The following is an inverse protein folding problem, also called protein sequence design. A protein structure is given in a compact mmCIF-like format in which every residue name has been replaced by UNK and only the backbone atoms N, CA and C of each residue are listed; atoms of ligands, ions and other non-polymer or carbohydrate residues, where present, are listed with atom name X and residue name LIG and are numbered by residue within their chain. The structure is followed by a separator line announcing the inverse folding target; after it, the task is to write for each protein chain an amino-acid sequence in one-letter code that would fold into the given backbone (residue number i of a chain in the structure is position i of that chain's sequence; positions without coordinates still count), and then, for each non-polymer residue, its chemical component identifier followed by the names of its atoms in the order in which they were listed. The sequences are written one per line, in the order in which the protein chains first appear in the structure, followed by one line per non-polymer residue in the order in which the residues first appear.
data_IF_816119021333
#
_entry.id   IF_816119021333
#
_cell.length_a   1.000
_cell.length_b   1.000
_cell.length_c   1.000
_cell.angle_alpha   90.00
_cell.angle_beta   90.00
_cell.angle_gamma   90.00
#
_symmetry.space_group_name_H-M   'P 1'
#
loop_
_entity.id
_entity.type
_entity.pdbx_description
1 polymer ?
#
# COMPACT_ATOMS: atom_id res chain seq x y z
N UNK A 1 -3.58 19.90 -49.12
CA UNK A 1 -3.27 21.17 -47.94
C UNK A 1 -4.73 21.96 -47.52
N UNK A 2 -5.70 21.09 -46.77
CA UNK A 2 -7.06 21.74 -46.63
C UNK A 2 -7.95 20.99 -45.55
N UNK A 3 -7.22 20.42 -44.38
CA UNK A 3 -7.78 19.53 -43.27
C UNK A 3 -7.23 19.82 -41.69
N UNK A 4 -7.11 21.11 -41.53
CA UNK A 4 -6.66 20.86 -40.36
C UNK A 4 -7.46 22.32 -39.34
N UNK A 5 -8.21 23.29 -40.30
CA UNK A 5 -8.37 24.43 -39.72
C UNK A 5 -9.89 24.37 -38.30
N UNK A 6 -10.61 23.19 -38.71
CA UNK A 6 -12.22 23.00 -37.54
C UNK A 6 -11.86 22.53 -36.25
N UNK A 7 -11.04 22.06 -36.20
CA UNK A 7 -10.65 21.28 -34.67
C UNK A 7 -10.30 22.25 -33.59
N UNK A 8 -9.45 23.44 -33.91
CA UNK A 8 -9.19 24.23 -32.95
C UNK A 8 -10.38 25.07 -32.59
N UNK A 9 -11.02 25.58 -33.55
CA UNK A 9 -12.87 26.40 -32.89
C UNK A 9 -13.61 25.73 -31.66
N UNK A 10 -13.69 24.21 -32.11
CA UNK A 10 -14.59 23.58 -31.00
C UNK A 10 -13.73 23.34 -29.53
N UNK A 11 -12.67 23.94 -29.24
CA UNK A 11 -12.26 23.36 -27.91
C UNK A 11 -12.15 24.59 -27.68
N UNK A 12 -12.05 25.92 -27.77
CA UNK A 12 -12.33 27.19 -27.10
C UNK A 12 -13.54 27.82 -26.76
N UNK A 13 -14.67 27.54 -27.67
CA UNK A 13 -16.02 27.79 -27.43
C UNK A 13 -16.75 26.79 -25.94
N UNK A 14 -16.00 25.58 -26.01
CA UNK A 14 -16.13 25.04 -24.70
C UNK A 14 -15.73 25.77 -23.11
N UNK A 15 -14.38 25.87 -23.46
CA UNK A 15 -13.88 26.78 -22.11
C UNK A 15 -14.35 27.98 -21.94
N UNK A 16 -15.33 28.70 -22.80
CA UNK A 16 -15.68 29.99 -22.40
C UNK A 16 -17.29 29.55 -22.48
N UNK A 17 -17.76 28.92 -22.06
CA UNK A 17 -18.92 28.31 -21.50
C UNK A 17 -19.11 27.69 -20.58
N UNK A 18 -17.76 27.35 -19.91
CA UNK A 18 -17.57 26.49 -18.59
C UNK A 18 -16.85 27.64 -17.49
N UNK A 19 -16.23 28.86 -18.07
CA UNK A 19 -16.13 30.12 -17.31
C UNK A 19 -17.35 30.59 -16.77
N UNK A 20 -18.41 31.10 -17.18
CA UNK A 20 -19.46 32.08 -17.22
C UNK A 20 -20.76 31.07 -16.34
N UNK A 21 -20.38 30.08 -16.29
CA UNK A 21 -21.32 29.52 -14.98
C UNK A 21 -20.26 29.74 -13.76
N UNK A 22 -19.37 30.18 -13.23
CA UNK A 22 -18.89 30.33 -12.08
C UNK A 22 -18.84 31.74 -11.18
N UNK A 23 -19.75 33.01 -12.44
CA UNK A 23 -19.43 34.12 -11.69
C UNK A 23 -20.27 34.76 -11.19
N UNK A 24 -21.75 33.82 -11.19
CA UNK A 24 -23.16 34.08 -11.04
C UNK A 24 -23.63 33.56 -9.44
N UNK A 25 -22.84 32.58 -9.31
CA UNK A 25 -23.29 31.94 -7.72
C UNK A 25 -23.11 32.66 -6.64
N UNK A 26 -21.94 33.61 -6.45
CA UNK A 26 -21.56 34.61 -5.32
C UNK A 26 -22.05 36.07 -5.18
N UNK A 27 -23.49 36.26 -5.14
CA UNK A 27 -24.05 37.86 -4.78
C UNK A 27 -25.74 37.92 -4.30
N UNK A 28 -25.89 36.96 -3.47
CA UNK A 28 -27.05 36.98 -2.44
C UNK A 28 -26.96 36.28 -1.19
N UNK A 29 -26.35 36.70 -0.34
CA UNK A 29 -26.87 36.66 1.26
C UNK A 29 -26.11 37.94 1.92
N UNK A 30 -26.76 38.57 2.05
CA UNK A 30 -26.75 40.04 2.80
C UNK A 30 -28.13 40.52 3.87
N UNK A 31 -28.46 40.81 5.03
CA UNK A 31 -29.31 40.98 5.33
C UNK A 31 -30.91 40.01 5.69
N UNK A 32 -30.97 39.50 6.91
CA UNK A 32 -32.13 39.44 7.64
C UNK A 32 -31.42 39.71 9.37
N UNK A 33 -32.40 40.69 10.11
CA UNK A 33 -32.32 40.54 11.16
C UNK A 33 -32.43 39.53 12.54
N UNK A 34 -32.03 39.73 13.28
CA UNK A 34 -31.79 39.44 15.01
C UNK A 34 -32.93 39.78 15.68
N UNK A 35 -33.53 38.73 16.11
CA UNK A 35 -34.62 39.00 17.25
C UNK A 35 -34.43 37.44 18.27
N UNK A 36 -33.67 37.72 19.46
CA UNK A 36 -33.48 37.20 20.70
C UNK A 36 -34.94 36.72 21.59
N UNK A 37 -34.61 35.24 21.36
CA UNK A 37 -35.71 34.96 22.42
C UNK A 37 -34.99 33.82 22.94
N UNK A 38 -34.80 33.90 24.43
CA UNK A 38 -34.15 32.86 25.37
C UNK A 38 -34.12 31.44 25.99
N UNK A 39 -33.44 31.22 26.31
CA UNK A 39 -33.40 29.84 27.33
C UNK A 39 -34.05 28.19 26.90
N UNK A 40 -33.24 27.58 27.22
CA UNK A 40 -33.11 25.98 26.73
C UNK A 40 -31.78 25.33 26.31
N UNK A 41 -31.13 25.59 27.59
CA UNK A 41 -29.80 24.38 27.80
C UNK A 41 -30.19 23.09 27.68
N UNK A 42 -30.60 22.42 26.01
CA UNK A 42 -30.34 21.25 26.01
C UNK A 42 -28.51 20.63 25.50
N UNK A 43 -27.98 20.50 26.84
CA UNK A 43 -26.52 20.01 26.59
C UNK A 43 -26.94 18.32 25.90
N UNK A 44 -27.29 18.07 24.87
CA UNK A 44 -26.90 17.13 24.18
C UNK A 44 -25.64 16.77 24.00
N UNK A 45 -25.06 15.76 24.67
CA UNK A 45 -23.85 14.95 24.78
C UNK A 45 -23.69 15.33 22.85
N UNK A 46 -22.46 15.19 22.35
CA UNK A 46 -21.90 15.26 20.89
C UNK A 46 -21.48 13.72 21.50
N UNK A 47 -22.03 12.85 21.20
CA UNK A 47 -21.39 11.35 20.88
C UNK A 47 -20.37 11.56 19.70
N UNK A 48 -19.09 12.01 19.72
CA UNK A 48 -18.37 11.44 18.77
C UNK A 48 -18.23 10.33 18.71
N UNK A 49 -19.04 10.30 17.26
CA UNK A 49 -18.76 8.83 16.68
C UNK A 49 -18.00 8.88 16.34
N UNK A 50 -17.14 7.56 16.80
CA UNK A 50 -16.10 7.29 16.35
C UNK A 50 -15.93 6.62 15.06
N UNK A 51 -15.49 7.34 14.04
CA UNK A 51 -15.22 6.99 13.35
C UNK A 51 -15.28 5.44 13.12
N UNK A 52 -16.15 4.57 12.74
CA UNK A 52 -15.85 3.03 12.19
C UNK A 52 -15.09 2.39 11.41
N UNK A 53 -14.08 2.22 11.36
CA UNK A 53 -13.35 2.30 9.68
C UNK A 53 -14.17 1.15 8.84
N UNK A 54 -15.23 0.14 9.24
CA UNK A 54 -15.63 -0.82 8.67
C UNK A 54 -17.77 -0.97 8.82
N UNK A 55 -18.59 -0.80 8.15
CA UNK A 55 -19.70 -0.80 8.17
C UNK A 55 -20.24 -1.95 7.56
N UNK A 56 -21.32 -2.81 8.09
CA UNK A 56 -21.63 -3.35 7.86
C UNK A 56 -22.45 -3.77 6.10
N UNK A 57 -22.52 -4.40 5.37
CA UNK A 57 -23.41 -4.45 4.24
C UNK A 57 -24.38 -5.24 4.24
N UNK A 58 -25.50 -5.84 3.70
CA UNK A 58 -26.26 -6.54 3.52
C UNK A 58 -25.85 -7.85 2.45
N UNK A 59 -25.40 -7.16 1.29
CA UNK A 59 -25.30 -8.14 0.04
C UNK A 59 -24.05 -7.48 -0.88
N UNK A 60 -23.30 -8.35 -1.87
CA UNK A 60 -22.37 -7.69 -2.35
C UNK A 60 -23.06 -7.69 -4.09
N UNK A 61 -22.61 -6.46 -4.69
CA UNK A 61 -22.77 -6.93 -5.73
C UNK A 61 -22.09 -8.07 -6.68
N UNK A 62 -22.94 -8.64 -7.72
CA UNK A 62 -22.39 -9.73 -8.09
C UNK A 62 -20.71 -9.77 -8.84
N UNK A 63 -21.01 -8.46 -9.47
CA UNK A 63 -19.30 -8.26 -10.14
C UNK A 63 -18.24 -7.84 -9.02
N UNK A 64 -18.80 -7.86 -7.83
CA UNK A 64 -17.82 -7.87 -6.52
C UNK A 64 -17.11 -9.19 -6.46
N UNK A 65 -17.56 -10.40 -7.16
CA UNK A 65 -17.70 -11.97 -6.39
C UNK A 65 -15.99 -12.14 -6.90
N UNK A 66 -15.36 -12.59 -6.40
CA UNK A 66 -13.94 -13.48 -7.07
C UNK A 66 -14.51 -14.62 -7.68
N UNK A 67 -14.87 -14.71 -9.39
CA UNK A 67 -15.14 -16.17 -9.81
C UNK A 67 -14.05 -16.33 -10.43
N UNK A 68 -12.79 -16.56 -10.41
CA UNK A 68 -12.10 -17.14 -10.85
C UNK A 68 -10.76 -17.67 -9.40
N UNK A 69 -11.24 -17.68 -8.67
CA UNK A 69 -10.77 -17.96 -6.99
C UNK A 69 -9.90 -19.64 -7.45
N UNK A 70 -10.88 -20.67 -8.07
CA UNK A 70 -10.66 -21.78 -8.14
C UNK A 70 -10.30 -22.46 -9.09
N UNK A 71 -9.93 -21.67 -10.10
CA UNK A 71 -9.16 -22.04 -11.26
C UNK A 71 -7.58 -21.47 -11.54
N UNK A 72 -7.44 -20.25 -10.81
CA UNK A 72 -6.17 -19.90 -10.93
C UNK A 72 -5.02 -20.06 -9.63
N UNK A 73 -5.64 -19.80 -8.68
CA UNK A 73 -4.14 -20.00 -7.46
C UNK A 73 -4.95 -20.46 -6.32
N UNK A 74 -5.80 -21.21 -6.27
CA UNK A 74 -6.14 -21.68 -4.70
C UNK A 74 -5.29 -22.13 -3.68
N UNK A 75 -4.64 -22.38 -3.91
CA UNK A 75 -3.33 -23.05 -2.99
C UNK A 75 -2.54 -21.88 -2.64
N UNK A 76 -2.23 -20.55 -3.11
CA UNK A 76 -1.80 -19.78 -2.51
C UNK A 76 -2.74 -19.04 -1.54
N UNK A 77 -3.97 -18.96 -2.09
CA UNK A 77 -4.85 -18.66 -1.11
C UNK A 77 -4.95 -18.98 0.10
N UNK A 78 -5.10 -20.30 0.08
CA UNK A 78 -4.83 -21.57 1.06
C UNK A 78 -3.81 -21.28 2.41
N UNK A 79 -2.18 -21.29 1.90
CA UNK A 79 -1.05 -20.44 2.00
C UNK A 79 -1.01 -19.03 3.11
N UNK A 80 -1.82 -17.89 2.26
CA UNK A 80 -1.77 -17.00 2.66
C UNK A 80 -2.88 -17.21 3.74
N UNK A 81 -4.54 -17.73 4.10
CA UNK A 81 -5.29 -17.80 5.04
C UNK A 81 -4.27 -18.35 6.20
N UNK A 82 -3.44 -19.63 5.87
CA UNK A 82 -2.26 -20.48 6.97
C UNK A 82 -1.74 -19.93 7.55
N UNK A 83 -0.80 -18.64 6.85
CA UNK A 83 -0.19 -17.50 7.02
C UNK A 83 -1.07 -16.49 7.97
N UNK A 84 -2.48 -16.23 8.20
CA UNK A 84 -3.06 -15.28 8.83
C UNK A 84 -3.73 -16.32 10.59
N UNK A 85 -3.86 -17.44 9.95
CA UNK A 85 -4.16 -18.26 11.29
C UNK A 85 -2.61 -18.31 12.24
N UNK A 86 -1.17 -18.63 11.63
CA UNK A 86 -0.06 -18.56 12.53
C UNK A 86 -0.16 -17.40 13.38
N UNK A 87 -0.33 -16.25 12.38
CA UNK A 87 -0.19 -14.76 12.79
C UNK A 87 -1.11 -14.45 14.23
N UNK A 88 -2.44 -15.13 14.13
CA UNK A 88 -3.83 -14.65 14.48
C UNK A 88 -3.66 -15.67 16.15
N UNK A 89 -2.29 -16.81 16.46
CA UNK A 89 -2.08 -17.56 17.60
C UNK A 89 -1.17 -16.81 18.27
N UNK A 90 -0.64 -15.80 17.88
CA UNK A 90 0.35 -14.84 18.62
C UNK A 90 -0.43 -14.11 19.61
N UNK A 91 0.85 -13.86 20.61
CA UNK A 91 0.54 -12.84 21.56
C UNK A 91 0.24 -11.07 20.98
N UNK A 92 1.34 -11.09 19.72
CA UNK A 92 1.05 -9.54 19.19
C UNK A 92 -0.28 -9.55 18.85
N UNK A 93 -0.75 -10.49 17.96
CA UNK A 93 -1.95 -10.69 17.68
C UNK A 93 -3.58 -10.50 19.01
N UNK A 94 -3.73 -11.26 19.80
CA UNK A 94 -4.51 -11.18 21.36
C UNK A 94 -4.13 -9.47 21.42
N UNK A 95 -3.03 -9.22 21.75
CA UNK A 95 -3.04 -7.37 22.07
C UNK A 95 -3.62 -6.78 20.93
N UNK A 96 -3.30 -7.15 19.92
CA UNK A 96 -3.66 -5.86 18.93
C UNK A 96 -5.54 -6.43 19.05
N UNK A 97 -6.19 -7.24 19.28
CA UNK A 97 -7.72 -7.34 19.24
C UNK A 97 -8.23 -7.65 20.41
N UNK A 98 -7.64 -6.84 21.14
CA UNK A 98 -7.77 -6.91 22.90
C UNK A 98 -8.93 -5.66 23.21
N UNK A 99 -8.78 -4.53 22.30
CA UNK A 99 -9.11 -2.88 21.93
C UNK A 99 -9.78 -2.71 20.80
N UNK A 100 -10.18 -3.47 19.61
CA UNK A 100 -10.10 -3.35 18.34
C UNK A 100 -11.44 -2.82 18.34
N UNK A 101 -11.38 -1.58 17.28
CA UNK A 101 -12.70 -0.44 17.52
C UNK A 101 -13.88 -0.86 16.60
N UNK A 102 -13.92 -2.15 16.19
CA UNK A 102 -15.11 -2.51 15.69
C UNK A 102 -15.71 -4.13 16.20
N UNK A 103 -16.25 -4.12 17.78
CA UNK A 103 -16.82 -5.24 18.28
C UNK A 103 -16.89 -6.26 17.54
N UNK A 104 -17.57 -6.28 16.33
CA UNK A 104 -17.57 -7.69 15.82
C UNK A 104 -15.89 -8.24 15.59
N UNK A 105 -15.48 -7.88 14.97
CA UNK A 105 -13.95 -8.41 14.82
C UNK A 105 -13.23 -8.22 16.05
N UNK A 106 -13.79 -9.78 16.68
CA UNK A 106 -13.57 -10.46 17.59
C UNK A 106 -12.10 -11.47 17.02
N UNK A 107 -11.09 -11.64 18.30
CA UNK A 107 -9.76 -12.67 17.70
C UNK A 107 -10.51 -13.74 17.27
N UNK A 108 -10.96 -14.23 17.61
CA UNK A 108 -11.58 -15.62 17.49
C UNK A 108 -12.63 -15.78 16.71
N UNK A 109 -13.29 -14.40 16.22
CA UNK A 109 -14.39 -14.87 15.23
C UNK A 109 -13.48 -14.73 13.99
N UNK A 110 -12.64 -13.62 14.12
CA UNK A 110 -11.36 -14.05 13.22
C UNK A 110 -11.10 -15.07 12.62
N UNK A 111 -10.35 -15.90 13.94
CA UNK A 111 -10.08 -17.22 13.48
C UNK A 111 -11.10 -17.96 13.04
N UNK A 112 -12.51 -18.27 13.37
CA UNK A 112 -13.29 -18.91 13.05
C UNK A 112 -13.55 -18.83 11.48
N UNK A 113 -13.54 -17.81 11.22
CA UNK A 113 -14.01 -16.90 9.38
C UNK A 113 -12.47 -17.77 8.40
N UNK A 114 -11.90 -17.40 9.48
CA UNK A 114 -10.71 -18.29 8.40
C UNK A 114 -10.29 -19.63 8.11
N UNK A 115 -10.82 -20.39 9.24
CA UNK A 115 -11.13 -21.94 9.22
C UNK A 115 -11.88 -22.33 8.34
N UNK A 116 -13.22 -21.67 8.57
CA UNK A 116 -14.58 -22.03 7.82
C UNK A 116 -13.86 -21.44 6.12
N UNK A 117 -13.75 -20.39 5.86
CA UNK A 117 -12.96 -20.15 4.41
C UNK A 117 -11.91 -20.96 4.01
N UNK A 118 -11.14 -21.52 4.70
CA UNK A 118 -10.51 -22.52 4.65
C UNK A 118 -10.85 -23.98 3.87
N UNK A 119 -11.76 -23.96 4.41
CA UNK A 119 -12.91 -25.18 4.47
C UNK A 119 -13.24 -25.18 3.31
N UNK A 120 -14.09 -24.28 2.85
CA UNK A 120 -14.91 -23.86 1.53
C UNK A 120 -13.87 -23.75 0.37
N UNK A 121 -12.71 -23.67 0.60
CA UNK A 121 -11.80 -23.06 -0.76
C UNK A 121 -11.45 -24.60 -1.19
N UNK A 122 -10.91 -25.23 0.12
CA UNK A 122 -10.97 -27.01 0.19
C UNK A 122 -11.65 -27.90 -0.73
N UNK A 123 -13.12 -27.63 -0.35
CA UNK A 123 -14.60 -28.65 -0.47
C UNK A 123 -15.06 -28.26 -1.39
N UNK A 124 -15.01 -26.83 -2.34
CA UNK A 124 -15.94 -26.32 -3.24
C UNK A 124 -15.45 -26.88 -3.97
N UNK A 125 -16.15 -27.45 -5.28
CA UNK A 125 -15.59 -28.18 -6.96
C UNK A 125 -15.87 -26.89 -7.64
N UNK A 126 -16.52 -25.82 -7.86
CA UNK A 126 -17.02 -24.82 -8.31
C UNK A 126 -17.18 -23.25 -7.70
N UNK A 127 -16.53 -22.03 -8.93
CA UNK A 127 -16.57 -21.31 -7.99
C UNK A 127 -18.15 -20.34 -7.51
N UNK A 128 -18.89 -20.86 -8.50
CA UNK A 128 -20.10 -20.59 -7.81
C UNK A 128 -20.69 -21.17 -6.38
N UNK A 129 -20.32 -22.50 -6.42
CA UNK A 129 -20.69 -22.85 -5.51
C UNK A 129 -20.04 -22.58 -3.75
N UNK A 130 -18.47 -22.31 -4.42
CA UNK A 130 -17.94 -21.41 -3.20
C UNK A 130 -18.56 -20.47 -2.78
N UNK A 131 -18.81 -19.37 -3.89
CA UNK A 131 -19.88 -17.65 -3.82
C UNK A 131 -21.13 -18.40 -2.69
N UNK A 132 -21.64 -19.26 -3.61
CA UNK A 132 -23.28 -19.46 -2.78
C UNK A 132 -22.72 -19.51 -1.13
N UNK A 133 -21.56 -20.75 -1.14
CA UNK A 133 -21.54 -20.89 0.01
C UNK A 133 -20.65 -19.78 1.29
N UNK A 134 -20.36 -18.35 0.76
CA UNK A 134 -19.66 -17.64 0.83
C UNK A 134 -20.76 -16.29 1.77
N UNK A 135 -21.86 -16.41 0.47
CA UNK A 135 -22.99 -15.62 0.59
C UNK A 135 -23.68 -15.81 2.16
N UNK A 136 -24.36 -16.84 2.00
CA UNK A 136 -24.74 -17.77 3.11
C UNK A 136 -24.36 -17.63 4.61
N UNK A 137 -22.89 -17.57 4.23
CA UNK A 137 -22.40 -18.20 5.94
C UNK A 137 -21.40 -16.78 6.17
N UNK A 138 -20.96 -16.00 5.25
CA UNK A 138 -20.32 -14.54 6.17
C UNK A 138 -21.42 -13.44 6.22
N UNK A 139 -20.75 -12.36 6.97
CA UNK A 139 -21.35 -11.23 6.73
C UNK A 139 -20.37 -10.28 6.28
N UNK A 140 -20.78 -9.05 5.54
CA UNK A 140 -19.82 -8.45 4.71
C UNK A 140 -19.48 -7.28 5.52
N UNK A 141 -18.20 -6.35 5.71
CA UNK A 141 -18.51 -5.05 6.18
C UNK A 141 -17.48 -4.50 5.15
N UNK A 142 -18.09 -3.33 4.92
CA UNK A 142 -17.36 -2.27 3.46
C UNK A 142 -16.27 -1.48 4.36
N UNK A 143 -15.39 -1.29 3.83
CA UNK A 143 -14.59 0.59 4.31
C UNK A 143 -15.40 1.54 4.34
N UNK A 144 -15.40 2.22 4.86
CA UNK A 144 -15.46 3.58 5.02
C UNK A 144 -15.05 4.36 3.82
N UNK A 145 -13.49 4.13 3.26
CA UNK A 145 -13.15 4.99 2.68
C UNK A 145 -12.27 6.16 3.07
N UNK A 146 -11.30 7.04 1.66
CA UNK A 146 -10.99 7.95 2.32
C UNK A 146 -11.89 9.40 2.11
N UNK A 147 -13.46 8.92 1.41
CA UNK A 147 -14.47 9.77 1.63
C UNK A 147 -15.71 10.06 2.32
N UNK A 148 -15.48 8.55 3.14
CA UNK A 148 -17.04 8.46 4.25
C UNK A 148 -17.85 7.56 3.09
N UNK A 149 -17.59 7.44 2.14
CA UNK A 149 -18.62 6.72 0.74
C UNK A 149 -17.94 5.35 0.31
N UNK A 150 -16.64 5.05 1.09
CA UNK A 150 -16.23 3.54 0.82
C UNK A 150 -15.41 3.67 -0.28
N UNK A 151 -14.88 4.92 -0.82
CA UNK A 151 -13.71 4.57 -1.53
C UNK A 151 -12.77 4.74 -1.30
N UNK A 152 -11.49 3.29 -1.93
CA UNK A 152 -10.40 3.33 -1.23
C UNK A 152 -9.58 3.23 -2.80
N UNK A 153 -8.60 3.74 -2.41
CA UNK A 153 -7.03 4.08 -3.08
C UNK A 153 -6.36 3.21 -3.31
N UNK A 154 -5.68 1.70 -4.20
CA UNK A 154 -5.37 1.17 -4.27
C UNK A 154 -3.90 1.48 -5.00
N UNK A 155 -2.35 0.79 -4.75
CA UNK A 155 -1.46 0.73 -5.03
C UNK A 155 -0.72 -0.58 -4.70
N UNK A 156 0.26 -0.85 -5.35
CA UNK A 156 1.11 -2.07 -5.29
C UNK A 156 2.50 -1.87 -5.00
N UNK A 157 2.85 -3.03 -3.95
CA UNK A 157 4.17 -3.05 -3.85
C UNK A 157 4.54 -4.15 -4.05
N UNK A 158 5.90 -4.60 -4.54
CA UNK A 158 7.01 -6.05 -4.69
C UNK A 158 7.80 -6.08 -3.68
N UNK A 159 8.96 -7.57 -4.09
CA UNK A 159 9.99 -7.36 -3.47
C UNK A 159 11.07 -7.33 -5.25
N UNK A 160 12.26 -6.16 -5.27
CA UNK A 160 12.50 -6.04 -6.26
C UNK A 160 13.72 -7.16 -6.65
N UNK A 161 14.26 -7.67 -7.29
CA UNK A 161 16.00 -8.15 -7.99
C UNK A 161 16.78 -7.70 -8.03
N UNK A 162 17.59 -7.08 -7.39
CA UNK A 162 19.07 -6.70 -7.53
C UNK A 162 20.34 -6.73 -7.56
N UNK A 163 21.33 -6.63 -8.33
CA UNK A 163 22.61 -7.22 -8.33
C UNK A 163 23.43 -6.26 -6.92
N UNK A 164 24.49 -7.06 -6.30
CA UNK A 164 24.80 -6.24 -4.97
C UNK A 164 26.31 -7.25 -4.70
N UNK A 165 27.23 -6.17 -3.69
CA UNK A 165 28.06 -7.07 -3.41
C UNK A 165 28.41 -6.70 -1.83
N UNK A 166 29.03 -7.77 -1.23
CA UNK A 166 28.92 -7.91 0.03
C UNK A 166 29.89 -7.21 0.32
N UNK A 167 30.74 -6.28 -0.02
CA UNK A 167 32.09 -5.23 -0.02
C UNK A 167 32.17 -4.03 -1.23
N UNK A 168 32.34 -2.83 -0.33
CA UNK A 168 32.37 -2.04 -1.55
C UNK A 168 33.51 -1.62 -2.58
N UNK A 169 32.78 -1.42 -3.85
CA UNK A 169 33.53 -1.41 -5.00
C UNK A 169 33.64 -0.15 -5.58
N UNK A 170 34.29 -0.01 -6.72
CA UNK A 170 33.89 1.30 -7.62
C UNK A 170 32.44 1.04 -8.41
N UNK A 171 32.11 -0.35 -8.70
CA UNK A 171 30.51 -0.52 -9.33
C UNK A 171 29.47 -0.51 -7.90
N UNK A 172 30.07 -0.95 -6.84
CA UNK A 172 28.64 -1.22 -5.36
C UNK A 172 29.10 -0.53 -4.56
N UNK A 173 28.69 1.13 -4.70
CA UNK A 173 29.33 1.82 -3.94
C UNK A 173 27.91 2.20 -3.19
N UNK A 174 26.52 2.46 -3.20
CA UNK A 174 25.40 2.39 -2.27
C UNK A 174 24.99 1.45 -1.28
N UNK A 175 25.32 2.04 0.44
CA UNK A 175 25.22 0.63 0.94
C UNK A 175 23.58 0.60 1.05
N UNK A 176 22.90 -0.40 1.44
CA UNK A 176 22.21 -0.68 2.60
C UNK A 176 22.23 -1.28 4.31
N UNK A 177 21.78 -0.72 5.16
CA UNK A 177 22.67 -1.17 6.28
C UNK A 177 21.66 -2.29 7.50
N UNK A 178 22.50 -2.72 8.45
CA UNK A 178 21.89 -3.43 9.64
C UNK A 178 21.41 -2.32 9.96
N UNK A 179 20.47 -2.39 11.03
CA UNK A 179 20.07 -1.63 12.54
C UNK A 179 21.13 -1.61 13.39
N UNK A 180 21.36 -0.28 13.53
CA UNK A 180 22.96 -0.11 14.86
C UNK A 180 22.13 -0.69 15.89
N UNK A 181 23.64 -1.68 16.68
CA UNK A 181 22.63 -2.11 18.36
C UNK A 181 21.98 -1.05 19.06
N UNK A 182 22.73 -0.21 19.08
CA UNK A 182 22.41 1.39 19.69
C UNK A 182 21.16 2.06 19.72
N UNK A 183 20.91 1.50 18.11
CA UNK A 183 19.53 2.27 17.79
C UNK A 183 18.33 2.91 18.45
N UNK A 184 17.78 2.40 19.51
CA UNK A 184 16.62 2.17 20.35
C UNK A 184 17.39 3.15 21.64
N UNK A 185 18.62 3.24 21.39
CA UNK A 185 19.16 5.05 22.45
C UNK A 185 19.16 6.39 21.96
N UNK A 186 18.83 6.08 20.56
CA UNK A 186 18.86 7.40 19.82
C UNK A 186 17.55 8.26 20.13
N UNK A 187 18.63 9.57 20.14
CA UNK A 187 17.19 10.73 20.73
C UNK A 187 16.24 10.85 19.35
N UNK A 188 15.12 11.33 20.01
CA UNK A 188 13.86 11.66 18.96
C UNK A 188 14.39 13.29 18.62
N UNK A 189 14.02 13.96 17.42
CA UNK A 189 13.84 13.19 16.41
C UNK A 189 15.09 12.52 15.98
N UNK A 190 15.28 11.52 15.36
CA UNK A 190 15.95 10.72 14.61
C UNK A 190 17.19 11.48 13.89
N UNK A 191 17.80 10.69 13.54
CA UNK A 191 18.98 11.50 12.22
C UNK A 191 18.43 11.75 10.87
N UNK A 192 18.34 12.12 10.07
CA UNK A 192 17.76 12.63 9.06
C UNK A 192 18.39 11.55 8.11
N UNK A 193 17.81 11.24 6.69
CA UNK A 193 18.09 10.45 5.75
C UNK A 193 19.62 11.30 5.21
N UNK A 194 19.71 12.70 5.10
CA UNK A 194 21.10 13.47 4.60
C UNK A 194 22.18 12.96 5.57
N UNK A 195 21.96 13.31 7.12
CA UNK A 195 22.39 13.00 7.98
C UNK A 195 23.44 10.98 8.39
N UNK A 196 22.20 10.35 7.93
CA UNK A 196 22.94 8.99 7.88
C UNK A 196 23.67 8.52 6.48
N UNK A 197 23.19 9.09 5.27
CA UNK A 197 23.83 8.23 4.10
C UNK A 197 24.41 9.20 3.27
N UNK A 198 24.08 10.40 3.92
CA UNK A 198 25.04 12.04 3.15
C UNK A 198 24.48 11.93 1.53
N UNK A 199 24.87 13.36 1.12
CA UNK A 199 24.23 13.70 0.40
C UNK A 199 23.98 13.34 -1.26
N UNK A 200 25.43 12.28 -1.27
CA UNK A 200 25.96 11.67 -2.26
C UNK A 200 25.27 9.71 -2.00
N UNK A 201 24.94 9.63 -0.89
CA UNK A 201 24.23 8.46 -0.40
C UNK A 201 25.34 7.17 -0.45
N UNK A 202 26.76 7.36 0.38
CA UNK A 202 27.30 6.54 0.26
C UNK A 202 27.85 6.28 1.84
N UNK A 203 27.12 7.18 2.83
CA UNK A 203 27.42 7.20 4.27
C UNK A 203 28.79 7.39 4.95
N UNK A 204 29.80 7.79 4.27
CA UNK A 204 31.06 8.05 4.41
C UNK A 204 30.98 9.12 6.27
N UNK A 205 31.84 8.77 6.92
CA UNK A 205 31.23 9.73 7.99
C UNK A 205 30.94 9.73 8.92
N UNK A 206 29.54 9.02 8.62
CA UNK A 206 27.99 8.51 9.67
C UNK A 206 27.82 7.63 10.64
N UNK A 207 27.13 8.44 11.26
CA UNK A 207 26.89 7.27 12.77
C UNK A 207 26.66 5.93 12.49
N UNK A 208 26.23 5.82 11.83
CA UNK A 208 25.91 4.22 11.01
C UNK A 208 26.86 3.48 9.99
N UNK A 209 27.99 4.13 10.02
CA UNK A 209 29.30 3.33 9.55
C UNK A 209 30.02 2.50 10.32
N UNK A 210 30.42 0.92 9.58
CA UNK A 210 30.45 0.05 10.18
C UNK A 210 29.41 -0.74 10.23
N UNK A 211 28.01 -0.46 10.13
CA UNK A 211 27.05 -1.37 9.94
C UNK A 211 26.17 -1.15 8.25
N UNK A 212 27.51 -1.33 7.29
CA UNK A 212 26.62 -1.87 5.94
C UNK A 212 26.64 -3.41 6.21
N UNK A 213 25.47 -3.62 5.31
CA UNK A 213 25.05 -4.68 5.07
C UNK A 213 25.41 -5.65 4.11
N UNK A 214 25.06 -4.76 2.29
CA UNK A 214 25.46 -4.90 1.42
C UNK A 214 25.33 -3.79 0.35
N UNK A 215 26.37 -3.85 -0.56
CA UNK A 215 26.20 -2.94 -1.34
C UNK A 215 25.73 -2.62 -2.91
N UNK A 216 24.96 -1.69 -3.05
CA UNK A 216 24.19 -1.96 -4.48
C UNK A 216 24.95 -1.03 -5.31
N UNK A 217 25.24 -1.02 -7.33
CA UNK A 217 25.90 -0.58 -7.93
C UNK A 217 24.82 1.11 -7.99
N UNK A 218 23.46 0.85 -8.28
CA UNK A 218 22.36 2.62 -8.59
C UNK A 218 21.98 3.11 -7.10
N UNK A 219 21.95 3.81 -6.76
CA UNK A 219 21.61 4.64 -5.68
C UNK A 219 19.89 4.92 -5.74
N UNK A 220 19.41 4.45 -6.57
CA UNK A 220 18.02 4.52 -6.64
C UNK A 220 17.15 3.23 -6.39
N UNK A 221 17.61 2.43 -7.30
CA UNK A 221 17.99 1.16 -6.84
C UNK A 221 18.05 0.73 -4.79
N UNK A 222 18.94 1.25 -4.68
CA UNK A 222 19.15 1.19 -2.83
C UNK A 222 18.16 2.08 -2.11
N UNK A 223 17.71 3.46 -2.69
CA UNK A 223 16.45 3.87 -2.14
C UNK A 223 15.25 3.06 -2.18
N UNK A 224 14.71 2.32 -3.31
CA UNK A 224 13.95 1.67 -3.78
C UNK A 224 13.80 0.44 -2.87
N UNK A 225 14.77 -0.43 -2.53
CA UNK A 225 14.41 -1.14 -1.68
C UNK A 225 14.03 -0.75 -0.29
N UNK A 226 14.61 0.36 0.23
CA UNK A 226 14.33 0.90 1.81
C UNK A 226 12.57 1.54 0.99
N UNK A 227 11.97 1.96 0.27
CA UNK A 227 10.66 2.19 -0.15
C UNK A 227 9.86 0.61 0.12
N UNK A 228 10.16 -0.59 -0.69
CA UNK A 228 9.68 -1.70 -0.44
C UNK A 228 9.86 -2.44 0.58
N UNK A 229 11.08 -2.14 1.46
CA UNK A 229 11.04 -2.68 2.68
C UNK A 229 11.31 -4.57 2.87
N UNK A 230 11.77 -4.83 1.76
CA UNK A 230 12.35 -5.94 1.29
C UNK A 230 13.30 -6.18 -0.25
N UNK A 231 14.04 -7.42 -0.27
CA UNK A 231 14.84 -7.18 -1.50
C UNK A 231 15.38 -8.82 -1.80
N UNK A 232 15.68 -9.44 -2.74
CA UNK A 232 16.29 -10.27 -3.71
C UNK A 232 17.52 -9.82 -4.06
N UNK A 233 18.44 -10.50 -3.21
CA UNK A 233 20.14 -9.68 -4.30
C UNK A 233 20.65 -10.56 -4.75
N UNK A 234 21.47 -10.08 -5.74
CA UNK A 234 21.89 -11.43 -6.22
C UNK A 234 23.85 -11.18 -6.26
N UNK A 235 24.35 -11.95 -5.57
CA UNK A 235 25.84 -11.58 -5.07
C UNK A 235 26.75 -11.75 -6.22
N UNK A 236 27.89 -10.95 -6.16
CA UNK A 236 28.98 -10.58 -7.43
C UNK A 236 30.08 -11.88 -7.33
N UNK A 237 29.73 -12.82 -5.63
CA UNK A 237 29.74 -14.23 -5.86
C UNK A 237 28.97 -15.29 -6.38
N UNK A 238 28.04 -15.20 -6.82
CA UNK A 238 26.67 -16.44 -7.39
C UNK A 238 26.14 -16.28 -6.36
N UNK A 239 25.91 -15.69 -5.14
CA UNK A 239 25.07 -16.25 -4.29
C UNK A 239 23.70 -15.54 -4.32
N UNK A 240 22.77 -16.06 -3.52
CA UNK A 240 21.19 -14.99 -3.47
C UNK A 240 21.12 -14.87 -2.16
N UNK A 241 20.93 -13.63 -1.80
CA UNK A 241 20.78 -12.77 -0.34
C UNK A 241 19.48 -12.58 -0.46
N UNK A 242 18.83 -12.95 0.45
CA UNK A 242 17.25 -12.21 0.80
C UNK A 242 17.34 -11.29 1.99
N UNK A 243 16.60 -9.90 1.94
CA UNK A 243 16.72 -9.22 2.83
C UNK A 243 15.32 -8.69 3.21
N UNK A 244 14.79 -8.21 4.81
CA UNK A 244 13.75 -7.75 5.06
C UNK A 244 14.05 -6.51 5.96
N UNK A 245 12.64 -6.27 6.45
CA UNK A 245 12.90 -4.81 7.00
C UNK A 245 13.20 -5.40 8.54
N UNK A 246 13.95 -3.96 9.41
CA UNK A 246 14.52 -4.47 10.84
C UNK A 246 14.35 -2.95 11.73
N UNK A 247 13.48 -2.34 10.58
CA UNK A 247 13.49 -0.80 11.85
C UNK A 247 13.25 0.32 10.61
N UNK A 248 12.97 1.06 11.29
CA UNK A 248 13.03 2.25 10.82
C UNK A 248 13.30 4.13 11.80
N UNK A 249 13.63 5.14 11.35
CA UNK A 249 14.17 6.00 12.14
C UNK A 249 12.49 6.60 12.35
N UNK A 250 12.32 7.25 12.93
CA UNK A 250 10.85 8.42 13.42
C UNK A 250 10.67 9.55 12.55
N UNK A 251 11.25 9.26 11.48
CA UNK A 251 10.46 10.46 10.48
C UNK A 251 9.11 9.70 9.82
N UNK A 252 8.38 10.86 9.22
CA UNK A 252 7.27 10.54 8.44
C UNK A 252 7.98 10.29 7.09
N UNK A 253 6.95 9.35 6.26
CA UNK A 253 7.37 9.08 4.47
C UNK A 253 7.24 10.19 4.28
N UNK A 254 7.87 11.04 2.76
CA UNK A 254 7.72 11.52 2.14
C UNK A 254 8.10 10.89 0.58
N UNK A 255 6.84 10.99 -0.45
CA UNK A 255 7.00 10.54 -1.42
C UNK A 255 7.52 11.55 -2.09
N UNK A 256 8.68 10.97 -3.23
CA UNK A 256 9.53 11.50 -3.94
C UNK A 256 8.81 11.89 -5.41
N UNK A 257 7.44 11.01 -5.62
CA UNK A 257 6.45 11.08 -6.87
C UNK A 257 5.78 12.50 -6.22
N UNK A 258 5.09 12.74 -5.22
CA UNK A 258 4.45 14.02 -4.88
C UNK A 258 5.89 15.47 -4.83
N UNK A 259 6.49 14.91 -4.74
CA UNK A 259 7.63 15.88 -4.44
C UNK A 259 8.25 16.47 -5.84
N UNK A 260 7.84 15.75 -6.84
CA UNK A 260 8.87 16.12 -8.22
C UNK A 260 7.26 16.93 -8.88
N UNK A 261 6.05 16.46 -8.79
CA UNK A 261 4.79 17.15 -9.24
C UNK A 261 4.62 18.45 -7.97
N UNK A 262 5.04 18.71 -7.15
CA UNK A 262 4.85 20.01 -6.47
C UNK A 262 6.12 20.57 -7.18
N UNK A 263 7.27 20.61 -7.54
CA UNK A 263 7.89 20.88 -8.17
C UNK A 263 7.70 21.63 -9.76
N UNK A 264 7.10 20.76 -10.51
CA UNK A 264 6.59 20.92 -11.74
C UNK A 264 7.42 20.55 -12.83
N UNK A 265 8.33 18.94 -12.19
CA UNK A 265 8.52 17.89 -12.99
C UNK A 265 7.96 17.11 -13.96
N UNK A 266 6.85 16.55 -13.25
CA UNK A 266 6.07 15.51 -13.80
C UNK A 266 4.59 15.96 -13.71
N UNK A 267 4.05 16.12 -14.71
CA UNK A 267 2.70 16.12 -14.27
C UNK A 267 1.98 15.26 -13.21
N UNK A 268 0.89 15.41 -12.97
CA UNK A 268 0.27 14.70 -11.41
C UNK A 268 -0.32 13.75 -12.56
N UNK A 269 -0.90 13.66 -13.81
CA UNK A 269 -1.56 12.66 -14.39
C UNK A 269 -0.68 11.81 -15.24
N UNK A 270 1.07 11.85 -15.16
CA UNK A 270 1.87 10.97 -15.85
C UNK A 270 2.34 10.15 -14.40
N UNK A 271 1.96 10.99 -13.25
CA UNK A 271 2.93 10.28 -12.34
C UNK A 271 2.44 8.76 -12.30
N UNK A 272 3.64 8.15 -11.88
CA UNK A 272 3.21 6.41 -11.59
C UNK A 272 4.86 6.24 -11.22
N UNK A 273 4.88 4.55 -10.31
CA UNK A 273 6.23 4.35 -10.40
C UNK A 273 7.49 4.39 -11.56
N UNK A 274 6.80 3.56 -12.79
CA UNK A 274 7.68 3.65 -14.32
C UNK A 274 8.43 4.91 -14.38
N UNK A 275 7.10 6.17 -14.14
CA UNK A 275 7.47 7.74 -14.55
C UNK A 275 8.20 8.28 -13.49
N UNK A 276 8.68 7.97 -12.33
CA UNK A 276 9.07 8.45 -11.31
C UNK A 276 10.45 8.30 -11.61
N UNK A 277 10.73 6.39 -12.00
CA UNK A 277 12.53 6.06 -12.07
C UNK A 277 12.70 6.36 -13.39
N UNK A 278 11.77 6.63 -14.72
CA UNK A 278 12.56 7.15 -15.86
C UNK A 278 13.17 8.54 -15.30
N UNK A 279 12.12 9.52 -14.84
CA UNK A 279 12.73 10.66 -14.57
C UNK A 279 14.14 10.68 -13.78
N UNK A 280 14.09 10.26 -12.83
CA UNK A 280 15.63 10.00 -11.94
C UNK A 280 16.57 9.37 -12.42
N UNK A 281 16.35 8.69 -13.33
CA UNK A 281 16.96 7.65 -13.96
C UNK A 281 17.36 8.49 -15.38
N UNK A 282 16.90 9.53 -15.45
CA UNK A 282 17.64 10.57 -16.86
C UNK A 282 18.25 12.10 -16.21
N UNK A 283 17.98 12.05 -14.87
CA UNK A 283 18.46 13.54 -14.32
C UNK A 283 18.96 12.68 -12.68
N UNK A 284 20.17 11.73 -13.11
CA UNK A 284 21.12 11.81 -11.59
C UNK A 284 22.01 12.51 -10.68
N UNK A 285 21.78 13.65 -11.03
CA UNK A 285 21.71 14.90 -10.25
C UNK A 285 20.99 15.16 -9.83
N UNK A 286 19.89 15.13 -9.57
CA UNK A 286 19.03 15.07 -8.80
C UNK A 286 18.53 14.21 -8.13
N UNK A 287 18.95 13.21 -7.97
CA UNK A 287 18.80 12.08 -6.68
C UNK A 287 19.22 12.73 -5.21
N UNK A 288 20.06 13.27 -5.53
CA UNK A 288 20.75 14.15 -4.46
C UNK A 288 20.39 15.74 -3.75
N UNK A 289 18.38 16.03 -4.40
CA UNK A 289 18.36 16.94 -4.44
C UNK A 289 16.57 16.08 -3.46
N UNK A 290 16.28 14.81 -4.51
CA UNK A 290 15.10 14.47 -4.29
C UNK A 290 15.05 13.51 -3.02
N UNK A 291 16.07 12.84 -3.04
CA UNK A 291 16.08 11.27 -2.18
C UNK A 291 16.06 11.97 -0.83
N UNK A 292 17.09 13.31 -0.36
CA UNK A 292 16.82 13.56 1.05
C UNK A 292 15.35 14.34 1.72
N UNK A 293 14.99 14.57 0.32
CA UNK A 293 13.33 15.30 1.13
C UNK A 293 12.63 14.20 1.84
N UNK A 294 13.08 12.76 1.64
CA UNK A 294 12.05 11.50 2.66
C UNK A 294 13.48 11.84 3.87
N UNK A 295 13.02 11.96 4.70
CA UNK A 295 14.26 11.75 5.60
C UNK A 295 13.98 10.21 6.39
N UNK A 296 13.12 9.64 6.44
CA UNK A 296 12.59 8.45 6.77
C UNK A 296 13.90 7.39 6.08
N UNK A 297 14.62 6.58 6.88
CA UNK A 297 15.47 5.56 6.65
C UNK A 297 15.01 4.18 7.34
N UNK A 298 15.63 3.04 6.73
CA UNK A 298 15.27 1.99 6.63
C UNK A 298 16.56 1.07 7.00
N UNK A 299 16.62 -0.03 7.87
CA UNK A 299 17.05 -0.90 8.04
C UNK A 299 17.16 -2.25 7.59
N UNK A 300 18.01 -2.91 7.12
CA UNK A 300 17.58 -4.40 6.90
C UNK A 300 18.19 -5.59 8.07
N UNK A 301 17.88 -6.47 8.13
CA UNK A 301 18.47 -7.97 8.10
C UNK A 301 18.64 -8.98 7.40
N UNK A 302 19.45 -9.84 7.12
CA UNK A 302 19.64 -11.05 6.01
C UNK A 302 18.96 -12.07 6.87
N UNK A 303 17.30 -12.83 5.40
CA UNK A 303 16.56 -13.11 6.15
C UNK A 303 16.80 -14.88 5.86
N UNK A 304 17.96 -14.87 5.27
CA UNK A 304 18.55 -16.19 4.67
C UNK A 304 17.35 -17.25 3.67
N UNK A 305 17.06 -16.32 2.94
CA UNK A 305 16.53 -17.17 1.78
C UNK A 305 14.84 -17.10 1.96
N UNK A 306 14.26 -16.94 3.09
CA UNK A 306 13.25 -16.21 3.28
C UNK A 306 11.87 -15.75 2.66
N UNK A 307 11.00 -16.70 2.07
CA UNK A 307 10.40 -15.18 0.85
C UNK A 307 10.00 -13.74 2.14
N UNK A 308 9.95 -12.67 1.33
CA UNK A 308 8.71 -11.41 2.00
C UNK A 308 8.50 -11.54 2.81
N UNK A 309 8.58 -10.66 4.29
CA UNK A 309 7.79 -11.06 5.75
C UNK A 309 7.05 -9.95 5.23
N UNK A 310 5.12 -10.15 5.77
CA UNK A 310 4.55 -8.73 5.74
C UNK A 310 5.08 -8.17 7.91
N UNK A 311 4.26 -7.15 8.08
CA UNK A 311 4.13 -6.80 9.29
C UNK A 311 3.89 -7.57 10.38
N UNK A 312 2.61 -7.96 9.84
CA UNK A 312 2.39 -9.81 11.02
C UNK A 312 3.05 -10.85 11.46
N UNK A 313 4.55 -10.50 10.99
CA UNK A 313 5.70 -11.43 10.88
C UNK A 313 5.28 -12.62 10.32
N UNK A 314 4.43 -12.85 9.39
CA UNK A 314 4.46 -13.63 8.44
C UNK A 314 4.56 -13.78 7.04
N UNK A 315 4.97 -14.23 6.10
CA UNK A 315 5.17 -14.52 4.50
C UNK A 315 4.20 -13.75 3.92
N UNK A 316 4.15 -12.55 2.89
CA UNK A 316 3.71 -12.28 2.37
C UNK A 316 3.55 -12.84 0.79
N UNK A 317 1.74 -13.13 0.11
CA UNK A 317 1.68 -13.77 -0.97
C UNK A 317 1.14 -13.07 -1.85
N UNK A 318 1.96 -13.83 -2.88
CA UNK A 318 1.49 -12.71 -4.62
C UNK A 318 -0.13 -12.36 -4.75
N UNK A 319 -0.65 -11.62 -5.07
CA UNK A 319 -1.91 -11.04 -5.00
C UNK A 319 -2.77 -11.56 -4.04
N UNK A 320 -1.56 -11.68 -3.02
CA UNK A 320 -3.07 -12.33 -1.89
C UNK A 320 -3.29 -11.67 -0.68
N UNK A 321 -2.12 -10.95 -0.55
CA UNK A 321 -1.55 -10.37 0.66
C UNK A 321 -1.94 -8.65 0.48
N UNK A 322 -2.49 -8.16 1.43
CA UNK A 322 -2.51 -6.44 1.35
C UNK A 322 -1.75 -5.89 2.35
N UNK A 323 -1.93 -4.83 2.47
CA UNK A 323 -1.14 -3.95 3.55
C UNK A 323 -1.92 -2.78 3.51
N UNK A 324 -2.42 -2.37 5.20
CA UNK A 324 -3.35 -1.51 5.15
C UNK A 324 -2.92 -0.84 6.09
N UNK A 325 -3.75 0.62 7.07
CA UNK A 325 -3.24 1.05 8.15
C UNK A 325 -3.83 -0.30 9.39
N UNK A 326 -2.99 -0.41 10.26
CA UNK A 326 -3.39 -1.66 11.22
C UNK A 326 -3.39 -1.01 12.67
N UNK A 327 -3.37 0.36 12.66
CA UNK A 327 -4.29 0.96 13.75
C UNK A 327 -5.46 0.61 13.91
N UNK A 328 -6.18 0.87 12.28
CA UNK A 328 -7.84 0.68 12.81
C UNK A 328 -8.12 -0.40 11.91
N UNK A 329 -7.44 -1.13 10.91
CA UNK A 329 -8.02 -2.12 10.16
C UNK A 329 -7.74 -3.64 11.02
N UNK A 330 -8.23 -5.03 10.47
CA UNK A 330 -8.62 -6.10 11.45
C UNK A 330 -6.93 -6.88 10.79
N UNK A 331 -5.87 -7.00 11.63
CA UNK A 331 -5.04 -7.54 11.08
C UNK A 331 -4.84 -8.61 11.11
N UNK A 332 -4.53 -9.60 9.69
CA UNK A 332 -4.38 -10.89 9.78
C UNK A 332 -6.14 -11.56 8.67
N UNK A 333 -7.39 -10.53 9.27
CA UNK A 333 -8.84 -10.93 8.81
C UNK A 333 -8.97 -11.14 7.09
N UNK A 334 -9.41 -11.93 6.72
CA UNK A 334 -10.00 -11.68 5.17
C UNK A 334 -10.41 -10.76 4.82
N UNK A 335 -10.55 -10.78 3.28
CA UNK A 335 -11.02 -9.55 2.60
C UNK A 335 -11.43 -9.93 1.40
N UNK A 336 -12.22 -9.24 0.60
CA UNK A 336 -12.02 -9.12 -0.96
C UNK A 336 -11.81 -7.39 -1.28
N UNK A 337 -10.85 -7.16 -2.14
CA UNK A 337 -10.76 -6.32 -3.19
C UNK A 337 -11.32 -6.61 -4.48
N UNK A 338 -11.88 -5.07 -4.52
CA UNK A 338 -12.74 -5.13 -6.07
C UNK A 338 -11.91 -3.57 -7.10
N UNK A 339 -11.05 -4.03 -7.73
CA UNK A 339 -10.29 -2.96 -8.24
C UNK A 339 -9.36 -3.36 -9.60
N UNK A 340 -8.95 -2.24 -10.33
CA UNK A 340 -8.23 -2.78 -11.52
C UNK A 340 -6.85 -3.46 -10.69
N UNK A 341 -7.01 -4.50 -11.59
CA UNK A 341 -5.40 -5.66 -11.29
C UNK A 341 -4.73 -5.83 -12.07
N UNK A 342 -3.58 -5.02 -12.63
CA UNK A 342 -2.68 -5.74 -13.71
C UNK A 342 -2.38 -7.40 -13.43
N UNK A 343 -2.29 -7.58 -15.00
CA UNK A 343 -1.83 -9.11 -15.21
C UNK A 343 -1.59 -9.45 -16.54
N UNK A 344 -1.07 -10.29 -17.04
CA UNK A 344 -0.47 -11.00 -18.32
C UNK A 344 -1.61 -11.39 -19.13
N UNK A 345 -2.08 -11.09 -20.07
CA UNK A 345 -3.36 -12.22 -20.71
C UNK A 345 -2.09 -13.14 -21.77
N UNK A 346 -3.27 -13.85 -22.70
CA UNK A 346 -2.30 -15.15 -23.13
C UNK A 346 -1.39 -14.74 -24.00
N UNK A 347 -1.31 -13.68 -24.41
CA UNK A 347 -0.09 -12.84 -25.74
C UNK A 347 0.86 -12.16 -25.20
N UNK A 348 1.07 -12.15 -23.75
CA UNK A 348 2.14 -11.65 -22.84
C UNK A 348 1.85 -10.14 -22.60
N UNK A 349 0.92 -9.82 -23.06
CA UNK A 349 0.32 -8.09 -22.76
C UNK A 349 0.01 -7.72 -21.69
N UNK A 350 0.39 -7.20 -20.76
CA UNK A 350 -0.03 -6.27 -19.60
C UNK A 350 -1.32 -5.77 -20.13
N UNK A 351 -2.50 -6.07 -18.88
CA UNK A 351 -3.54 -5.95 -19.12
C UNK A 351 -4.19 -5.31 -18.01
N UNK A 352 -5.34 -4.77 -17.88
CA UNK A 352 -5.77 -3.82 -16.39
C UNK A 352 -7.48 -4.13 -15.99
N UNK A 353 -8.02 -5.48 -16.23
CA UNK A 353 -8.91 -5.97 -15.88
C UNK A 353 -9.55 -5.43 -14.69
N UNK A 354 -10.91 -4.75 -14.16
CA UNK A 354 -11.32 -4.91 -13.02
C UNK A 354 -11.62 -6.02 -12.58
N UNK A 355 -11.32 -6.74 -11.27
CA UNK A 355 -11.19 -7.72 -10.61
C UNK A 355 -11.29 -7.85 -8.98
N UNK A 356 -12.18 -8.75 -8.78
CA UNK A 356 -12.30 -9.15 -7.25
C UNK A 356 -11.08 -10.16 -6.92
N UNK A 357 -10.52 -10.15 -5.75
CA UNK A 357 -10.11 -11.02 -5.39
C UNK A 357 -10.04 -11.02 -3.57
N UNK A 358 -9.96 -12.43 -3.55
CA UNK A 358 -9.76 -12.66 -1.76
C UNK A 358 -8.42 -12.36 -1.30
N UNK A 359 -8.39 -11.54 -0.19
CA UNK A 359 -6.91 -11.36 0.19
C UNK A 359 -6.81 -11.36 1.80
N UNK A 360 -5.46 -11.87 2.53
CA UNK A 360 -5.66 -11.32 3.82
C UNK A 360 -4.74 -10.02 3.95
N UNK A 361 -4.81 -9.80 5.08
CA UNK A 361 -4.38 -8.22 5.99
C UNK A 361 -3.82 -8.57 6.83
N UNK A 362 -1.89 -8.86 5.83
CA UNK A 362 -1.12 -9.35 6.67
C UNK A 362 0.09 -8.31 6.87
N UNK A 363 0.25 -6.90 5.79
CA UNK A 363 1.34 -6.29 6.02
C UNK A 363 0.84 -4.40 6.10
N UNK A 364 1.45 -3.66 6.32
CA UNK A 364 1.28 -2.17 6.79
C UNK A 364 2.80 -1.73 5.85
N UNK A 365 2.56 -0.06 5.67
CA UNK A 365 3.37 0.34 4.88
C UNK A 365 3.53 1.98 5.85
N UNK A 366 4.25 2.75 5.87
CA UNK A 366 4.37 4.02 6.15
C UNK A 366 3.77 5.14 5.35
N UNK A 367 3.30 5.18 4.10
CA UNK A 367 2.03 5.61 3.38
C UNK A 367 1.25 5.07 3.40
N UNK A 368 0.85 3.95 4.29
CA UNK A 368 -0.77 3.43 4.13
C UNK A 368 -1.47 3.83 5.19
N UNK A 369 -2.25 4.95 5.34
CA UNK A 369 -2.67 5.74 6.47
C UNK A 369 -4.28 5.57 5.83
N UNK A 370 -4.89 5.18 7.02
CA UNK A 370 -6.49 5.47 6.87
C UNK A 370 -7.06 4.20 6.27
N UNK A 371 -8.65 4.14 6.28
CA UNK A 371 -9.90 3.44 6.14
C UNK A 371 -9.46 3.11 4.29
N UNK A 372 -9.45 4.21 3.87
CA UNK A 372 -9.06 4.34 2.46
C UNK A 372 -7.90 4.46 1.47
N UNK A 373 -6.93 3.63 2.24
CA UNK A 373 -5.95 2.78 1.26
C UNK A 373 -5.07 1.99 1.73
N UNK A 374 -4.72 1.10 0.46
CA UNK A 374 -4.85 -0.10 0.58
C UNK A 374 -3.99 -0.57 -0.74
N UNK A 375 -2.70 -1.18 -0.53
CA UNK A 375 -1.32 -1.65 -1.21
C UNK A 375 -1.64 -3.07 -1.29
N UNK A 376 -1.44 -3.52 -2.69
CA UNK A 376 -1.33 -5.45 -3.03
C UNK A 376 -0.13 -5.16 -3.16
N UNK A 377 0.43 -6.69 -2.19
CA UNK A 377 1.71 -7.44 -2.70
C UNK A 377 1.38 -7.99 -3.97
N UNK A 378 2.68 -7.90 -4.96
CA UNK A 378 2.66 -8.26 -6.57
C UNK A 378 3.26 -9.65 -6.66
N UNK A 379 4.63 -9.76 -5.50
CA UNK A 379 5.10 -11.04 -5.54
C UNK A 379 6.64 -10.72 -5.98
N UNK A 380 7.37 -11.13 -6.54
CA UNK A 380 9.29 -11.03 -6.43
C UNK A 380 9.53 -11.12 -7.76
N UNK A 381 10.37 -9.77 -8.41
CA UNK A 381 11.28 -9.62 -9.75
C UNK A 381 10.10 -8.65 -10.73
N UNK A 382 10.87 -8.69 -12.00
CA UNK A 382 10.08 -7.65 -12.69
C UNK A 382 8.92 -7.90 -13.13
N UNK A 383 8.32 -8.96 -13.54
CA UNK A 383 6.68 -8.73 -13.87
C UNK A 383 5.95 -7.98 -12.49
N UNK A 384 5.88 -8.47 -11.36
CA UNK A 384 5.52 -7.96 -10.24
C UNK A 384 5.88 -6.63 -9.88
N UNK A 385 7.21 -6.19 -10.98
CA UNK A 385 7.23 -4.86 -10.57
C UNK A 385 6.86 -3.76 -11.28
N UNK A 386 6.33 -4.60 -12.46
CA UNK A 386 6.16 -4.20 -13.54
C UNK A 386 4.59 -3.77 -13.48
N UNK A 387 3.72 -5.02 -12.87
CA UNK A 387 2.32 -4.55 -12.18
C UNK A 387 1.86 -3.97 -11.14
N UNK A 388 2.85 -3.66 -9.82
CA UNK A 388 2.82 -3.05 -8.91
C UNK A 388 3.14 -1.22 -9.97
N UNK A 389 4.22 -0.43 -10.43
CA UNK A 389 3.87 0.19 -10.50
C UNK A 389 3.03 0.82 -11.60
N UNK A 390 1.72 -0.30 -12.37
CA UNK A 390 0.75 0.31 -12.67
C UNK A 390 -0.50 0.58 -11.64
N UNK A 391 -0.78 0.42 -10.88
CA UNK A 391 -1.81 0.09 -9.61
C UNK A 391 -1.63 1.53 -9.21
N UNK A 392 -2.69 2.45 -9.54
CA UNK A 392 -2.76 3.71 -9.00
C UNK A 392 -4.42 3.90 -9.24
N UNK A 393 -5.54 3.46 -8.50
CA UNK A 393 -6.46 3.24 -9.09
C UNK A 393 -7.67 3.02 -8.08
N UNK A 394 -8.49 3.79 -7.64
CA UNK A 394 -9.85 3.51 -6.45
C UNK A 394 -10.87 2.06 -6.99
N UNK A 395 -11.44 1.74 -6.25
CA UNK A 395 -11.90 0.41 -5.84
C UNK A 395 -12.55 0.64 -4.61
N UNK A 396 -13.02 -0.79 -3.91
CA UNK A 396 -13.75 -1.28 -2.93
C UNK A 396 -12.94 -2.29 -1.94
N UNK A 397 -13.28 -2.41 -1.05
CA UNK A 397 -12.68 -3.17 0.31
C UNK A 397 -13.67 -3.50 1.04
N UNK A 398 -13.55 -4.67 1.35
CA UNK A 398 -14.63 -5.63 2.21
C UNK A 398 -13.74 -6.70 2.90
N UNK A 399 -14.19 -6.89 4.32
CA UNK A 399 -13.79 -7.42 5.19
C UNK A 399 -14.79 -8.54 5.31
N UNK A 400 -14.56 -9.83 5.68
CA UNK A 400 -15.74 -11.06 5.93
C UNK A 400 -15.51 -11.40 7.33
N UNK A 401 -16.67 -11.69 8.03
CA UNK A 401 -16.67 -12.93 9.09
C UNK A 401 -17.52 -13.49 8.62
N UNK A 402 -17.68 -14.75 9.18
CA UNK A 402 -18.68 -15.74 9.63
C UNK A 402 -20.05 -15.24 10.40
N UNK A 403 -21.07 -15.57 10.31
CA UNK A 403 -22.22 -14.63 11.03
C UNK A 403 -22.22 -15.59 12.11
#
# INVERSE_FOLDING_TARGET
MFLNSKNKNRNQEKKAVYNNNLSKTISNLSKVSLINIGLGLFFAPSLFAQNVPLKPVDSLPMEVLDQQILSRDRQALIRAVDHSLRYLNTESARKAYENYSVPEFSRERVIASLRRFRELLATSHSSAQLQAAIEREFRFYRSVGHDGEGTVHFTGYFQPVYRASRQRTDEFRYPLYRRPSNFNSWTTPHPTRAELEGVDGQGTNSIIQGNELVWLGDRLEAYLVQVQGSAELRLTNGQTMTIGFNGATDHPYVSLGRELINDGKVPAEEMSLPRLMEYLENNPDELSIYLPRNNRFIFFQETGGQPPMGSLNVPVTDERSIATDKSIMPPGALALIHTRIPQLNGDGQMITPVTSRYVLDQDTGSAIRGAGRVDIFFGTGDIPKAQAGLVDWDGDLFYLLLK
#
